data_IF_056185422176
#
_entry.id   IF_056185422176
#
_cell.length_a   1.000
_cell.length_b   1.000
_cell.length_c   1.000
_cell.angle_alpha   90.00
_cell.angle_beta   90.00
_cell.angle_gamma   90.00
#
_symmetry.space_group_name_H-M   'P 1'
#
loop_
_entity.id
_entity.type
_entity.pdbx_description
1 polymer ?
#
# COMPACT_ATOMS: atom_id res chain seq x y z
N UNK A 1 8.36 6.36 -12.42
CA UNK A 1 8.13 7.83 -12.48
C UNK A 1 6.24 8.45 -12.81
N UNK A 2 6.22 6.67 -13.61
CA UNK A 2 4.47 7.01 -13.97
C UNK A 2 3.53 7.05 -13.10
N UNK A 3 3.73 6.25 -11.79
CA UNK A 3 2.92 6.44 -10.68
C UNK A 3 2.49 7.70 -10.12
N UNK A 4 3.80 8.13 -10.04
CA UNK A 4 3.56 9.60 -9.35
C UNK A 4 2.75 10.71 -9.99
N UNK A 5 3.21 10.71 -11.71
CA UNK A 5 2.83 11.59 -12.43
C UNK A 5 1.00 11.14 -12.39
N UNK A 6 0.33 9.97 -12.44
CA UNK A 6 -1.05 9.53 -12.43
C UNK A 6 -1.60 10.07 -10.64
N UNK A 7 -1.07 9.94 -9.98
CA UNK A 7 -1.59 10.67 -9.17
C UNK A 7 -1.44 11.99 -9.10
N UNK A 8 -0.02 12.49 -9.45
CA UNK A 8 -0.73 14.34 -9.62
C UNK A 8 -1.69 14.64 -10.50
N UNK A 9 -1.85 14.07 -11.91
CA UNK A 9 -2.84 14.47 -12.92
C UNK A 9 -4.30 13.94 -11.86
N UNK A 10 -4.65 12.93 -11.05
CA UNK A 10 -5.75 12.71 -10.20
C UNK A 10 -5.95 13.93 -9.33
N UNK A 11 -4.86 14.49 -8.19
CA UNK A 11 -4.91 15.34 -7.97
C UNK A 11 -5.70 16.94 -8.45
N UNK A 12 -5.06 17.26 -9.81
CA UNK A 12 -5.42 18.05 -10.62
C UNK A 12 -6.84 18.33 -10.90
N UNK A 13 -7.43 17.17 -11.29
CA UNK A 13 -8.65 16.61 -11.83
C UNK A 13 -9.67 16.87 -10.43
N UNK A 14 -8.98 16.61 -9.40
CA UNK A 14 -10.49 16.59 -8.26
C UNK A 14 -11.28 15.84 -8.07
N UNK A 15 -10.85 14.45 -9.49
CA UNK A 15 -12.04 13.57 -9.30
C UNK A 15 -12.37 12.26 -8.00
N UNK A 16 -12.93 12.99 -6.82
CA UNK A 16 -13.36 12.68 -6.16
C UNK A 16 -12.88 11.12 -5.71
N UNK A 17 -14.36 10.36 -7.10
CA UNK A 17 -14.65 9.03 -6.94
C UNK A 17 -14.06 8.58 -8.22
N UNK A 18 -13.41 7.39 -8.45
CA UNK A 18 -13.50 6.44 -7.52
C UNK A 18 -12.05 6.28 -7.12
N UNK A 19 -11.67 5.85 -5.87
CA UNK A 19 -10.32 5.53 -5.32
C UNK A 19 -9.29 5.16 -5.95
N UNK A 20 -8.00 6.15 -6.35
CA UNK A 20 -6.87 5.42 -6.86
C UNK A 20 -6.01 4.34 -6.08
N UNK A 21 -5.59 3.13 -6.68
CA UNK A 21 -4.99 2.84 -5.59
C UNK A 21 -3.84 2.36 -6.75
N UNK A 22 -2.45 1.84 -5.46
CA UNK A 22 -1.19 1.67 -5.82
C UNK A 22 -0.60 -0.14 -5.01
N UNK A 23 -0.35 -1.07 -5.83
CA UNK A 23 -0.12 -2.31 -5.59
C UNK A 23 1.40 -2.14 -6.23
N UNK A 24 2.38 -2.50 -4.95
CA UNK A 24 3.41 -2.71 -5.28
C UNK A 24 4.47 -3.84 -4.26
N UNK A 25 5.09 -4.43 -5.11
CA UNK A 25 6.47 -5.43 -4.24
C UNK A 25 7.07 -4.51 -3.30
N UNK A 26 8.05 -5.31 -2.05
CA UNK A 26 8.23 -4.51 -0.92
C UNK A 26 9.78 -3.64 -2.46
N UNK A 27 10.19 -2.77 -1.61
CA UNK A 27 11.36 -2.21 -2.52
C UNK A 27 11.02 -1.82 -3.49
N UNK A 28 9.94 -1.15 -3.77
CA UNK A 28 9.79 -0.89 -5.13
C UNK A 28 9.32 0.52 -5.17
N UNK A 29 9.52 1.21 -3.75
CA UNK A 29 9.45 2.41 -3.62
C UNK A 29 7.86 3.08 -4.04
N UNK A 30 6.95 2.41 -3.31
CA UNK A 30 5.79 3.19 -2.90
C UNK A 30 5.79 4.00 -1.64
N UNK A 31 6.27 3.69 -0.30
CA UNK A 31 6.18 5.31 0.34
C UNK A 31 6.23 6.14 -0.05
N UNK A 32 7.92 5.98 -0.99
CA UNK A 32 8.60 7.36 -1.75
C UNK A 32 7.39 8.30 -2.47
N UNK A 33 6.73 7.12 -3.08
CA UNK A 33 5.88 7.94 -4.25
C UNK A 33 4.66 8.42 -3.67
N UNK A 34 4.20 7.55 -2.83
CA UNK A 34 3.12 8.51 -1.83
C UNK A 34 3.50 9.60 -1.39
N UNK A 35 4.95 10.01 -0.45
CA UNK A 35 5.28 11.12 0.19
C UNK A 35 5.51 12.28 -0.67
N UNK A 36 6.05 11.70 -2.17
CA UNK A 36 5.83 12.71 -2.86
C UNK A 36 4.65 13.36 -3.97
N UNK A 37 3.80 12.56 -3.63
CA UNK A 37 2.16 12.91 -4.46
C UNK A 37 1.50 13.82 -2.97
N UNK A 38 2.33 13.98 -1.95
CA UNK A 38 1.30 14.31 -0.76
C UNK A 38 1.90 15.69 -0.86
N UNK A 39 3.52 15.81 -1.27
CA UNK A 39 3.97 17.31 -1.76
C UNK A 39 3.56 18.13 -2.77
N UNK A 40 3.51 17.33 -3.47
CA UNK A 40 2.39 17.74 -4.68
C UNK A 40 1.43 17.96 -4.42
N UNK A 41 0.37 17.32 -3.71
CA UNK A 41 -0.48 17.41 -3.21
C UNK A 41 -0.86 19.29 -2.34
N UNK A 42 0.02 19.46 -1.63
CA UNK A 42 0.39 20.95 -0.61
C UNK A 42 0.26 21.87 -1.86
N UNK A 43 1.23 21.58 -2.76
CA UNK A 43 1.33 22.71 -3.84
C UNK A 43 0.18 22.84 -4.77
N UNK A 44 -0.44 21.50 -4.74
CA UNK A 44 -1.83 22.46 -5.22
C UNK A 44 -3.07 22.96 -4.09
N UNK A 45 -2.91 22.95 -3.15
CA UNK A 45 -3.56 24.02 -2.20
C UNK A 45 -4.53 23.03 -1.74
N UNK A 46 -4.10 21.87 -1.23
CA UNK A 46 -4.93 20.68 -0.50
C UNK A 46 -4.79 21.05 0.77
N UNK A 47 -6.17 21.55 1.58
CA UNK A 47 -5.85 21.75 3.07
C UNK A 47 -5.87 20.36 4.13
N UNK A 48 -6.61 19.81 3.85
CA UNK A 48 -6.69 18.50 5.13
C UNK A 48 -5.86 17.37 4.63
N UNK A 49 -4.71 17.19 4.62
CA UNK A 49 -4.39 15.73 3.90
C UNK A 49 -4.05 14.84 5.07
N UNK A 50 -4.86 13.57 4.97
CA UNK A 50 -4.75 12.88 6.19
C UNK A 50 -3.72 11.66 5.52
N UNK A 51 -3.38 10.69 6.28
CA UNK A 51 -2.20 9.65 6.40
C UNK A 51 -2.83 8.82 7.50
N UNK A 52 -2.78 7.83 7.18
CA UNK A 52 -3.52 6.57 7.85
C UNK A 52 -2.33 4.94 7.39
N UNK A 53 -1.78 4.65 8.37
CA UNK A 53 -1.11 3.14 8.45
C UNK A 53 -1.77 2.37 9.66
N UNK A 54 -1.51 1.21 9.33
CA UNK A 54 -1.50 -0.08 10.88
C UNK A 54 -0.87 0.50 12.20
N UNK A 55 0.00 1.31 11.58
CA UNK A 55 0.83 2.00 12.65
C UNK A 55 1.89 3.08 12.51
N UNK A 56 2.00 3.78 13.58
CA UNK A 56 3.02 5.57 12.67
C UNK A 56 4.25 4.75 12.14
N UNK A 57 4.86 4.14 12.81
CA UNK A 57 6.37 3.98 12.51
C UNK A 57 6.40 3.33 11.04
N UNK A 58 5.68 3.13 9.94
CA UNK A 58 5.42 2.73 9.21
C UNK A 58 5.79 4.26 7.95
N UNK A 59 5.06 5.64 8.58
CA UNK A 59 5.11 6.11 8.02
C UNK A 59 6.73 7.23 7.31
N UNK A 60 7.66 6.40 8.34
CA UNK A 60 8.84 7.28 8.60
C UNK A 60 9.31 7.54 7.11
N UNK A 61 9.18 6.66 6.17
CA UNK A 61 10.05 7.06 4.96
C UNK A 61 8.71 7.94 4.15
N UNK A 62 7.98 7.39 4.20
CA UNK A 62 6.69 8.44 3.69
C UNK A 62 6.96 10.06 4.05
N UNK A 63 6.71 10.22 5.56
CA UNK A 63 7.21 11.69 5.74
C UNK A 63 8.66 12.25 5.36
N UNK A 64 9.63 11.26 5.18
CA UNK A 64 11.10 11.72 4.55
C UNK A 64 10.91 12.19 3.09
N UNK A 65 10.02 11.31 2.61
CA UNK A 65 10.20 11.90 1.25
C UNK A 65 8.67 12.73 0.88
N UNK A 66 8.37 13.01 1.68
CA UNK A 66 7.17 14.64 2.13
C UNK A 66 8.60 15.76 1.67
N UNK A 67 9.43 15.54 2.65
CA UNK A 67 9.75 16.89 3.20
C UNK A 67 10.90 17.04 1.98
N UNK A 68 11.61 15.88 1.26
CA UNK A 68 12.31 15.82 0.21
C UNK A 68 11.65 16.61 -0.77
N UNK A 69 10.13 16.41 -0.56
CA UNK A 69 9.30 17.24 -1.84
C UNK A 69 8.92 18.71 -1.81
N UNK A 70 9.13 18.92 -0.46
CA UNK A 70 9.59 20.56 0.24
C UNK A 70 10.72 20.83 0.43
N UNK A 71 11.83 20.47 0.18
CA UNK A 71 13.19 20.78 -0.39
C UNK A 71 13.25 21.23 -2.03
N UNK A 72 12.87 20.50 -2.52
CA UNK A 72 12.65 20.79 -3.93
C UNK A 72 11.56 21.43 -4.50
N UNK A 73 10.49 21.82 -3.61
CA UNK A 73 9.59 23.15 -4.18
C UNK A 73 10.15 24.38 -3.07
N UNK A 74 11.44 24.21 -2.59
CA UNK A 74 11.69 25.78 -1.69
C UNK A 74 11.17 25.76 -0.56
N UNK A 75 10.38 25.10 -0.10
CA UNK A 75 9.91 25.26 1.29
C UNK A 75 10.85 25.32 2.37
N UNK A 76 10.55 26.37 3.68
CA UNK A 76 11.40 25.96 4.88
C UNK A 76 11.16 26.08 6.08
N UNK A 77 11.70 24.89 6.76
CA UNK A 77 11.17 24.20 7.91
C UNK A 77 11.34 25.53 8.74
N UNK A 78 10.67 25.96 10.04
CA UNK A 78 10.67 26.83 11.04
C UNK A 78 9.87 28.18 10.00
N UNK A 79 10.06 28.16 9.04
CA UNK A 79 9.34 29.72 8.42
C UNK A 79 8.02 29.11 7.25
N UNK A 80 8.11 28.01 6.97
CA UNK A 80 6.98 28.10 5.88
C UNK A 80 5.93 26.50 6.69
N UNK A 81 6.96 25.47 7.52
CA UNK A 81 6.37 24.21 7.81
C UNK A 81 6.84 24.36 9.58
N UNK A 82 6.20 23.76 9.99
CA UNK A 82 6.39 22.60 11.43
C UNK A 82 6.22 21.03 11.33
N UNK A 83 6.84 20.56 12.18
CA UNK A 83 7.11 19.46 12.19
C UNK A 83 6.29 18.95 13.26
N UNK A 84 5.17 18.04 14.20
CA UNK A 84 5.06 17.78 15.54
C UNK A 84 5.20 16.07 14.81
N UNK A 85 6.19 15.61 16.27
CA UNK A 85 6.08 14.47 16.15
C UNK A 85 5.40 13.76 17.63
N UNK A 86 5.18 12.40 17.83
CA UNK A 86 4.80 12.15 18.56
C UNK A 86 5.41 11.97 19.81
N UNK A 87 4.32 11.94 21.50
CA UNK A 87 4.79 12.04 22.58
C UNK A 87 5.09 10.64 22.78
N UNK A 88 4.23 9.49 22.66
CA UNK A 88 4.37 8.38 22.45
C UNK A 88 5.74 7.73 22.60
N UNK A 89 6.20 6.87 23.35
CA UNK A 89 7.38 5.90 23.26
C UNK A 89 7.08 5.18 22.52
N UNK A 90 6.27 4.50 22.27
CA UNK A 90 5.56 3.08 21.19
C UNK A 90 5.67 3.73 19.99
N UNK A 91 5.89 5.07 19.83
CA UNK A 91 5.77 5.89 18.35
C UNK A 91 7.45 6.25 18.05
N UNK A 92 8.35 6.08 18.86
CA UNK A 92 9.51 6.09 18.60
C UNK A 92 9.61 7.52 17.97
N UNK A 93 8.88 8.46 18.51
CA UNK A 93 9.17 10.05 17.76
C UNK A 93 8.79 10.01 16.57
N UNK A 94 8.01 8.94 15.61
CA UNK A 94 7.49 9.17 14.47
C UNK A 94 6.50 10.62 14.38
N UNK A 95 7.00 11.12 13.21
CA UNK A 95 6.17 12.38 13.05
C UNK A 95 4.48 12.02 12.53
N UNK A 96 4.13 12.63 13.57
CA UNK A 96 2.41 12.71 13.61
C UNK A 96 1.44 14.04 12.67
N UNK A 97 2.09 14.99 13.12
CA UNK A 97 1.25 15.95 11.93
C UNK A 97 2.65 17.19 11.45
N UNK A 98 2.45 17.71 10.16
CA UNK A 98 3.12 18.59 9.61
C UNK A 98 1.86 19.71 9.29
N UNK A 99 2.31 21.15 9.56
CA UNK A 99 1.69 22.23 9.92
C UNK A 99 2.53 23.25 8.54
N UNK A 100 1.49 23.61 7.73
CA UNK A 100 1.90 24.64 6.52
C UNK A 100 1.49 26.05 6.52
N UNK A 101 2.58 26.78 6.50
CA UNK A 101 1.41 28.36 6.71
C UNK A 101 2.45 28.98 5.52
N UNK A 102 3.19 28.43 4.65
CA UNK A 102 3.44 29.55 3.06
C UNK A 102 2.54 30.42 2.61
N UNK A 103 1.15 29.78 2.18
CA UNK A 103 0.14 30.48 1.06
C UNK A 103 -0.87 30.51 1.71
N UNK A 104 -0.72 29.22 2.44
CA UNK A 104 -2.26 28.92 3.19
C UNK A 104 -2.54 27.94 4.29
N UNK A 105 -2.77 28.01 5.44
CA UNK A 105 -2.65 26.94 6.15
C UNK A 105 -3.28 25.43 5.87
N UNK A 106 -2.09 24.87 5.58
CA UNK A 106 -2.55 23.44 5.37
C UNK A 106 -2.27 22.10 6.35
N UNK A 107 -2.32 21.35 6.45
CA UNK A 107 -2.16 20.55 7.74
C UNK A 107 -1.90 18.98 6.92
N UNK A 108 -0.96 18.25 7.34
CA UNK A 108 -0.68 16.79 6.88
C UNK A 108 -0.59 16.47 8.81
N UNK A 109 -1.40 14.78 8.31
CA UNK A 109 -1.79 14.45 9.69
C UNK A 109 -1.78 13.15 9.49
N UNK A 110 -0.95 12.21 10.70
CA UNK A 110 -1.46 10.97 10.88
C UNK A 110 -2.82 10.94 11.31
N UNK A 111 -3.69 9.92 10.77
CA UNK A 111 -4.90 9.39 11.25
C UNK A 111 -4.59 7.82 12.04
N UNK A 112 -4.84 7.68 12.67
CA UNK A 112 -4.94 5.91 13.29
C UNK A 112 -6.39 5.60 12.49
N UNK A 113 -6.12 4.04 12.66
CA UNK A 113 -7.24 3.62 11.51
C UNK A 113 -8.76 3.75 11.89
N UNK A 114 -8.74 3.68 13.65
CA UNK A 114 -9.93 3.33 14.16
C UNK A 114 -10.55 4.79 13.95
N UNK A 115 -10.02 6.19 14.05
CA UNK A 115 -10.59 7.03 14.02
C UNK A 115 -11.21 7.94 12.67
N UNK A 116 -11.85 7.26 12.09
CA UNK A 116 -12.03 7.66 10.92
C UNK A 116 -13.15 8.43 11.58
N UNK A 117 -13.84 9.59 12.06
CA UNK A 117 -15.08 10.56 12.58
C UNK A 117 -13.27 11.75 12.16
N UNK A 118 -12.35 11.53 12.41
CA UNK A 118 -11.65 12.98 11.64
C UNK A 118 -11.21 13.15 10.73
N UNK A 119 -11.75 11.98 9.94
CA UNK A 119 -11.77 12.15 8.02
C UNK A 119 -12.53 12.86 7.50
N UNK A 120 -14.14 13.33 8.30
CA UNK A 120 -15.00 14.54 7.40
C UNK A 120 -14.17 15.32 7.33
N UNK A 121 -13.32 15.91 7.75
CA UNK A 121 -12.80 16.90 7.48
C UNK A 121 -11.32 17.38 6.30
N UNK A 122 -11.03 15.76 5.63
CA UNK A 122 -10.09 15.55 5.27
C UNK A 122 -10.37 16.08 3.62
N UNK A 123 -9.39 16.36 2.71
CA UNK A 123 -9.51 17.01 1.32
C UNK A 123 -9.13 15.66 0.41
N UNK A 124 -8.51 14.92 1.15
CA UNK A 124 -7.61 13.97 0.36
C UNK A 124 -7.02 12.79 1.77
N UNK A 125 -7.24 11.79 1.82
CA UNK A 125 -6.75 10.85 2.27
C UNK A 125 -5.97 9.52 1.72
N UNK A 126 -4.98 9.21 2.20
CA UNK A 126 -3.75 8.55 1.96
C UNK A 126 -3.91 7.12 2.75
N UNK A 127 -3.95 5.75 2.29
CA UNK A 127 -3.78 4.27 3.04
C UNK A 127 -3.07 3.89 2.47
N UNK A 128 -2.10 3.90 3.98
CA UNK A 128 -0.49 3.27 3.11
C UNK A 128 -0.82 1.73 3.87
N UNK A 129 -0.74 0.54 3.32
CA UNK A 129 -0.40 -0.80 3.56
C UNK A 129 -1.85 -0.92 4.11
N UNK A 130 -2.58 -0.79 3.05
CA UNK A 130 -4.01 -0.87 3.20
C UNK A 130 -4.80 -2.63 3.86
N UNK A 131 -4.05 -3.21 2.80
CA UNK A 131 -4.56 -4.77 2.82
C UNK A 131 -4.09 -5.04 4.44
N UNK A 132 -3.32 -4.74 5.33
CA UNK A 132 -3.67 -4.81 6.51
C UNK A 132 -4.66 -4.39 7.35
N UNK A 133 -5.33 -3.44 6.99
CA UNK A 133 -6.40 -2.99 7.86
C UNK A 133 -7.87 -3.39 7.29
N UNK A 134 -8.42 -3.86 8.34
CA UNK A 134 -9.78 -4.89 8.29
C UNK A 134 -10.35 -3.85 7.06
N UNK A 135 -10.96 -4.78 5.86
CA UNK A 135 -11.52 -4.42 5.28
C UNK A 135 -13.30 -3.44 5.76
N UNK A 136 -14.30 -4.13 7.01
CA UNK A 136 -14.61 -3.13 7.17
C UNK A 136 -14.36 -1.33 7.45
N UNK A 137 -13.42 -1.51 8.20
CA UNK A 137 -12.77 -0.16 8.61
C UNK A 137 -12.30 0.39 7.13
N UNK A 138 -11.60 0.04 6.49
CA UNK A 138 -10.88 0.68 4.84
C UNK A 138 -12.09 1.27 4.59
N UNK A 139 -13.74 0.52 4.54
CA UNK A 139 -14.89 0.56 4.20
C UNK A 139 -15.82 2.33 4.33
N UNK A 140 -15.49 2.06 5.93
CA UNK A 140 -15.47 3.00 6.41
C UNK A 140 -14.55 4.77 6.10
N UNK A 141 -13.51 4.56 5.95
CA UNK A 141 -12.63 5.46 5.61
C UNK A 141 -12.71 5.67 4.07
N UNK A 142 -13.36 5.34 3.09
CA UNK A 142 -14.23 5.84 1.94
C UNK A 142 -15.23 6.67 2.08
N UNK A 143 -14.56 8.03 2.12
CA UNK A 143 -15.84 8.91 2.14
C UNK A 143 -15.88 10.12 0.95
N UNK A 144 -16.39 11.28 1.12
CA UNK A 144 -16.55 12.08 0.12
C UNK A 144 -15.27 12.85 -0.63
N UNK A 145 -14.11 12.80 -0.25
CA UNK A 145 -12.87 13.13 -0.68
C UNK A 145 -12.39 12.35 -1.53
N UNK A 146 -10.94 12.67 -1.96
CA UNK A 146 -9.54 11.95 -2.46
C UNK A 146 -9.28 10.86 -1.71
N UNK A 147 -9.11 9.87 -2.16
CA UNK A 147 -8.84 8.45 -1.60
C UNK A 147 -7.70 7.97 -2.85
N UNK A 148 -6.51 7.78 -1.78
CA UNK A 148 -5.38 6.90 -2.76
C UNK A 148 -5.57 6.43 -1.85
N UNK A 149 -5.33 4.75 -2.07
CA UNK A 149 -4.30 3.52 -1.41
C UNK A 149 -3.54 2.91 -1.64
N UNK A 150 -2.34 2.46 -0.55
CA UNK A 150 -1.47 1.68 -1.14
C UNK A 150 -1.05 0.65 -0.89
N UNK A 151 -0.98 -0.37 -0.96
CA UNK A 151 -0.99 -1.94 -0.56
C UNK A 151 0.70 -2.83 -1.22
N UNK A 152 1.13 -3.58 -0.02
CA UNK A 152 2.26 -4.36 -0.91
C UNK A 152 2.05 -5.49 -1.18
N UNK A 153 2.04 -6.01 -2.05
CA UNK A 153 1.81 -7.41 -2.71
C UNK A 153 2.83 -8.37 -2.82
N UNK A 154 2.82 -9.70 -2.59
CA UNK A 154 4.02 -10.56 -2.92
C UNK A 154 5.38 -10.18 -2.51
N UNK A 155 5.00 -10.56 -0.81
CA UNK A 155 6.85 -9.93 -0.28
C UNK A 155 6.28 -11.25 1.28
N UNK A 156 7.91 -11.58 1.95
CA UNK A 156 7.90 -11.75 3.24
C UNK A 156 6.54 -11.48 4.15
N UNK A 157 6.50 -10.19 3.92
CA UNK A 157 5.36 -9.41 5.24
C UNK A 157 3.93 -9.33 4.50
N UNK A 158 3.72 -9.79 3.49
CA UNK A 158 2.43 -9.90 2.24
C UNK A 158 2.06 -11.67 2.39
N UNK A 159 2.61 -12.62 3.08
CA UNK A 159 2.17 -13.78 2.59
C UNK A 159 0.41 -13.42 3.45
N UNK A 160 -0.29 -14.22 3.31
CA UNK A 160 -1.46 -14.23 4.16
C UNK A 160 -2.83 -12.50 3.65
N UNK A 161 -1.93 -12.04 2.83
CA UNK A 161 -2.62 -10.32 2.42
C UNK A 161 -3.77 -10.50 0.50
N UNK A 162 -3.58 -11.77 0.53
CA UNK A 162 -4.00 -12.04 -1.14
C UNK A 162 -5.44 -12.39 -1.01
N UNK A 163 -6.16 -12.59 -0.13
CA UNK A 163 -7.55 -12.43 0.69
C UNK A 163 -7.86 -10.92 0.58
N UNK A 164 -7.33 -9.83 1.88
CA UNK A 164 -7.32 -8.42 1.62
C UNK A 164 -7.07 -8.16 0.13
N UNK A 165 -6.21 -8.56 -0.38
CA UNK A 165 -5.59 -7.67 -1.84
C UNK A 165 -7.18 -7.96 -3.10
N UNK A 166 -7.41 -8.89 -3.08
CA UNK A 166 -8.67 -9.57 -3.67
C UNK A 166 -10.08 -8.47 -3.30
N UNK A 167 -10.08 -8.69 -1.64
CA UNK A 167 -11.00 -7.57 -1.21
C UNK A 167 -10.84 -6.32 -1.47
N UNK A 168 -9.36 -5.47 -1.66
CA UNK A 168 -9.71 -3.99 -2.36
C UNK A 168 -9.83 -3.70 -3.73
N UNK A 169 -9.64 -5.26 -4.42
CA UNK A 169 -9.88 -4.90 -6.43
C UNK A 169 -11.23 -5.15 -6.15
N UNK A 170 -11.44 -6.30 -5.55
CA UNK A 170 -13.71 -6.03 -5.20
C UNK A 170 -14.37 -4.75 -5.22
N UNK A 171 -13.90 -3.89 -4.05
CA UNK A 171 -13.60 -2.45 -3.46
C UNK A 171 -13.81 -1.34 -4.44
N UNK A 172 -12.53 -1.79 -5.58
CA UNK A 172 -12.35 -0.95 -6.40
C UNK A 172 -13.52 -1.20 -7.67
N UNK A 173 -13.96 -2.27 -8.56
CA UNK A 173 -14.53 -2.88 -9.02
C UNK A 173 -16.01 -2.18 -8.65
N UNK A 174 -16.71 -2.60 -6.91
CA UNK A 174 -18.08 -2.08 -6.85
C UNK A 174 -17.86 -0.58 -6.87
N UNK A 175 -16.64 0.31 -7.17
CA UNK A 175 -16.86 1.74 -7.17
C UNK A 175 -16.74 2.03 -8.45
N UNK A 176 -16.63 1.32 -9.82
CA UNK A 176 -16.07 1.53 -10.91
C UNK A 176 -14.57 2.00 -11.01
N UNK A 177 -13.72 1.77 -10.25
CA UNK A 177 -12.36 1.96 -10.32
C UNK A 177 -11.30 1.78 -11.18
N UNK A 178 -10.90 2.76 -11.98
CA UNK A 178 -9.59 2.40 -12.49
C UNK A 178 -8.86 1.29 -12.13
N UNK A 179 -8.44 0.15 -12.42
CA UNK A 179 -7.18 -0.71 -12.24
C UNK A 179 -6.19 -0.02 -11.61
N UNK A 180 -5.45 -0.83 -10.37
CA UNK A 180 -4.47 -0.19 -9.49
C UNK A 180 -2.99 -0.37 -10.10
N UNK A 181 -2.56 0.73 -9.95
CA UNK A 181 -0.98 1.14 -10.32
C UNK A 181 -0.38 -0.11 -10.10
N UNK A 182 0.64 -0.35 -10.98
CA UNK A 182 1.19 -0.92 -10.33
C UNK A 182 2.90 -0.78 -10.31
N UNK A 183 3.93 -0.84 -9.72
CA UNK A 183 5.50 -0.25 -9.00
C UNK A 183 6.10 -1.63 -9.53
N UNK A 184 6.96 -2.73 -10.36
CA UNK A 184 7.36 -3.42 -10.98
C UNK A 184 8.58 -3.63 -10.49
N UNK A 185 9.72 -2.31 -10.63
CA UNK A 185 10.95 -1.81 -11.04
C UNK A 185 11.00 -1.72 -9.43
N UNK A 186 12.37 -2.63 -9.17
CA UNK A 186 13.50 -2.31 -7.75
C UNK A 186 14.00 -1.22 -7.85
N UNK A 187 13.97 -0.10 -6.93
CA UNK A 187 14.76 0.60 -6.52
C UNK A 187 15.78 0.38 -6.02
N UNK A 188 16.14 -0.79 -5.35
CA UNK A 188 17.43 -1.35 -4.31
C UNK A 188 18.22 -2.17 -5.59
N UNK A 189 17.59 -2.83 -6.00
CA UNK A 189 19.09 -3.81 -6.87
C UNK A 189 18.04 -3.69 -8.86
N UNK A 190 19.13 -4.42 -9.52
CA UNK A 190 18.69 -4.59 -10.38
C UNK A 190 17.42 -4.93 -11.19
N UNK A 191 16.25 -4.91 -12.12
CA UNK A 191 15.53 -5.62 -12.56
C UNK A 191 15.85 -7.17 -13.39
N UNK A 192 14.98 -8.03 -12.79
CA UNK A 192 15.34 -9.58 -13.01
C UNK A 192 16.72 -9.84 -12.26
N UNK A 193 17.03 -9.40 -10.99
CA UNK A 193 17.84 -9.92 -10.08
C UNK A 193 17.80 -11.65 -9.97
N UNK A 194 18.96 -12.48 -10.03
CA UNK A 194 18.92 -13.80 -10.56
C UNK A 194 18.67 -14.18 -8.43
N UNK A 195 18.80 -13.38 -7.78
CA UNK A 195 18.78 -14.20 -5.96
C UNK A 195 17.59 -13.68 -5.55
N UNK A 196 17.20 -12.67 -6.13
CA UNK A 196 15.50 -12.17 -6.29
C UNK A 196 14.52 -13.33 -6.49
N UNK A 197 14.57 -13.65 -7.67
CA UNK A 197 13.87 -14.29 -8.21
C UNK A 197 14.30 -15.67 -7.20
N UNK A 198 15.28 -16.51 -7.24
CA UNK A 198 15.38 -17.45 -6.36
C UNK A 198 14.83 -17.71 -5.27
N UNK A 199 15.13 -16.00 -4.48
CA UNK A 199 14.51 -15.83 -2.87
C UNK A 199 12.93 -16.14 -3.07
N UNK A 200 12.06 -15.59 -3.84
CA UNK A 200 10.75 -15.44 -4.17
C UNK A 200 10.66 -16.84 -4.41
N UNK A 201 11.09 -17.79 -4.91
CA UNK A 201 10.71 -18.94 -5.50
C UNK A 201 10.50 -19.54 -4.36
N UNK A 202 12.24 -19.90 -3.54
CA UNK A 202 11.90 -20.80 -2.54
C UNK A 202 11.32 -20.36 -1.58
N UNK A 203 10.97 -19.35 -1.33
CA UNK A 203 9.83 -18.74 -0.03
C UNK A 203 8.63 -18.99 -0.44
N UNK A 204 8.51 -19.44 -1.34
CA UNK A 204 6.84 -19.10 -2.56
C UNK A 204 5.86 -17.85 -2.49
N UNK A 205 6.62 -16.86 -2.44
CA UNK A 205 6.09 -15.50 -2.46
C UNK A 205 5.09 -14.95 -3.32
N UNK A 206 5.05 -16.01 -4.22
CA UNK A 206 4.46 -16.02 -5.59
C UNK A 206 2.90 -16.82 -5.48
N UNK A 207 1.79 -16.10 -4.41
CA UNK A 207 0.86 -17.00 -4.54
C UNK A 207 -0.33 -16.71 -5.42
N UNK A 208 -0.03 -16.03 -6.54
CA UNK A 208 -1.23 -15.06 -7.59
C UNK A 208 -1.81 -16.39 -8.63
N UNK A 209 -0.68 -17.15 -8.58
CA UNK A 209 -0.99 -17.71 -9.69
C UNK A 209 -1.97 -19.13 -9.63
N UNK A 210 -2.99 -18.84 -9.17
CA UNK A 210 -3.75 -20.20 -8.93
C UNK A 210 -4.87 -20.69 -10.33
N UNK A 211 -4.57 -21.94 -10.68
CA UNK A 211 -4.54 -22.20 -12.26
C UNK A 211 -6.51 -22.13 -12.28
N UNK A 212 -7.13 -21.61 -12.77
CA UNK A 212 -8.30 -21.28 -12.85
C UNK A 212 -8.83 -22.96 -13.30
N UNK A 213 -9.50 -23.19 -12.06
CA UNK A 213 -10.26 -24.81 -12.08
C UNK A 213 -11.13 -24.30 -13.54
N UNK A 214 -11.11 -24.98 -14.91
CA UNK A 214 -12.51 -24.64 -16.21
C UNK A 214 -13.55 -25.36 -15.84
N UNK A 215 -13.62 -26.86 -15.29
CA UNK A 215 -14.35 -27.72 -14.46
C UNK A 215 -14.84 -27.61 -13.14
N UNK A 216 -15.75 -27.42 -12.86
CA UNK A 216 -15.97 -26.92 -11.14
C UNK A 216 -15.18 -28.18 -10.50
N UNK A 217 -15.32 -28.17 -8.96
CA UNK A 217 -14.42 -29.52 -8.24
C UNK A 217 -15.19 -30.34 -8.04
N UNK A 218 -15.29 -31.66 -8.11
CA UNK A 218 -16.13 -32.78 -7.62
C UNK A 218 -16.63 -32.83 -6.11
N UNK A 219 -17.70 -33.45 -6.19
CA UNK A 219 -18.11 -33.13 -4.76
C UNK A 219 -17.81 -34.04 -4.05
N UNK A 220 -17.51 -33.33 -2.19
CA UNK A 220 -16.89 -33.62 -1.49
C UNK A 220 -16.65 -35.37 -1.00
N UNK A 221 -17.61 -35.91 -1.26
CA UNK A 221 -17.94 -37.50 -0.81
C UNK A 221 -16.75 -38.29 -2.12
N UNK A 222 -16.73 -37.67 -3.20
CA UNK A 222 -15.75 -38.09 -4.32
C UNK A 222 -14.26 -37.59 -3.75
N UNK A 223 -13.73 -37.17 -2.54
CA UNK A 223 -12.45 -36.52 -2.18
C UNK A 223 -11.67 -36.99 -1.26
N UNK A 224 -10.98 -37.28 -1.54
CA UNK A 224 -9.88 -38.21 -0.12
C UNK A 224 -8.63 -37.41 -0.04
N UNK A 225 -8.44 -37.73 1.49
CA UNK A 225 -7.56 -36.48 2.30
C UNK A 225 -6.10 -37.67 2.25
N UNK A 226 -4.88 -37.27 1.88
CA UNK A 226 -3.57 -37.71 2.00
C UNK A 226 -2.57 -36.90 2.78
N UNK A 227 -2.04 -38.14 3.41
CA UNK A 227 -0.51 -37.54 4.27
C UNK A 227 0.39 -37.70 3.29
N UNK A 228 0.78 -36.07 3.71
CA UNK A 228 1.82 -35.55 2.83
C UNK A 228 3.06 -35.76 3.18
N UNK A 229 4.36 -36.64 2.80
CA UNK A 229 5.55 -36.54 3.53
C UNK A 229 6.58 -35.37 2.96
N UNK A 230 6.99 -35.33 4.49
CA UNK A 230 7.59 -33.22 4.32
C UNK A 230 8.49 -33.37 4.18
N UNK A 231 9.49 -34.59 4.25
CA UNK A 231 11.02 -34.85 3.88
C UNK A 231 11.02 -34.78 2.40
N UNK A 232 9.97 -35.38 1.51
CA UNK A 232 9.78 -35.70 0.04
C UNK A 232 9.29 -33.95 -0.59
N UNK A 233 8.54 -33.43 0.34
CA UNK A 233 8.20 -32.64 -0.03
C UNK A 233 9.30 -31.36 0.01
N UNK A 234 10.04 -31.20 0.87
CA UNK A 234 11.06 -30.57 1.15
C UNK A 234 12.61 -31.10 0.26
N UNK A 235 12.18 -31.89 -0.63
CA UNK A 235 13.46 -32.70 -1.10
C UNK A 235 14.27 -31.68 -2.71
N UNK A 236 13.74 -30.52 -2.50
CA UNK A 236 13.72 -29.64 -4.12
C UNK A 236 13.64 -30.30 -5.29
N UNK A 237 13.07 -31.43 -5.20
CA UNK A 237 12.70 -31.86 -7.07
C UNK A 237 11.75 -30.94 -7.18
N UNK A 238 11.63 -31.10 -8.71
CA UNK A 238 10.93 -29.85 -9.33
C UNK A 238 9.33 -30.42 -9.16
N UNK A 239 9.07 -31.85 -9.11
CA UNK A 239 7.33 -32.08 -8.87
C UNK A 239 6.89 -31.42 -7.39
N UNK A 240 8.32 -32.09 -6.80
CA UNK A 240 7.98 -31.59 -4.95
C UNK A 240 7.77 -30.02 -5.20
N UNK A 241 8.40 -29.22 -5.80
CA UNK A 241 8.51 -27.71 -5.76
C UNK A 241 7.34 -27.16 -6.61
N UNK A 242 6.64 -27.61 -7.79
CA UNK A 242 5.63 -27.13 -8.65
C UNK A 242 4.12 -27.85 -7.07
N UNK A 243 4.30 -28.87 -6.83
CA UNK A 243 3.36 -29.15 -5.94
C UNK A 243 3.36 -28.04 -4.47
N UNK A 244 4.62 -27.77 -3.82
CA UNK A 244 4.47 -27.01 -3.05
C UNK A 244 4.30 -25.97 -3.10
N UNK A 245 3.86 -25.03 -4.50
CA UNK A 245 3.97 -23.79 -4.65
C UNK A 245 2.46 -23.37 -5.06
N UNK A 246 2.20 -24.66 -5.41
CA UNK A 246 0.50 -25.16 -5.32
C UNK A 246 -0.40 -25.02 -4.23
N UNK A 247 0.09 -25.65 -3.40
CA UNK A 247 -0.14 -25.73 -1.46
C UNK A 247 -0.22 -24.97 -0.88
N UNK A 248 0.95 -23.76 -1.25
CA UNK A 248 0.90 -22.44 -0.48
C UNK A 248 -0.12 -20.72 -1.28
N UNK A 249 0.18 -21.78 -2.61
CA UNK A 249 -0.90 -20.40 -3.31
C UNK A 249 -2.27 -20.27 -2.89
#
# INVERSE_FOLDING_TARGET
ANAVAQFIEALVDKQLKPPMSLTAARGRGKSAALGLSIAAAVAFDYVNIYVTSPHPENLITLFEFVLKGFDALEYQEHADYTIIRSTNADYKKAIIRINITRSSRQTIQYIAPSDTHLLNAADLLLIDEAAAIPLPLVKKMIGPYLVFMASTINGYEGTGRSLSLKLISQLQKDNNARPPLKLEESIRYQENDDIEKWLINLLCLDASTVPSISSGCPTPDACELYYVDRDALFSYHKAAEAFLHRLVS
#
